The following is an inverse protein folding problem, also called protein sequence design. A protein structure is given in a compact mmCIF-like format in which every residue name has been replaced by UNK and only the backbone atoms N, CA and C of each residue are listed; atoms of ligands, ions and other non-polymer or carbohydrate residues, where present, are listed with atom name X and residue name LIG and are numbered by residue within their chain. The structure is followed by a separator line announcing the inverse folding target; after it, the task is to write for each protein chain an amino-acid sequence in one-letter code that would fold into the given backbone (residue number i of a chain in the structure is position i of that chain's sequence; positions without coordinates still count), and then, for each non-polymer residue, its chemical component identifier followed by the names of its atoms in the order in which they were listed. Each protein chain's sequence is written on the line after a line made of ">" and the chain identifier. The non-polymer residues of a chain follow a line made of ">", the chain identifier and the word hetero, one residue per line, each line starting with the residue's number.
data_IF_355503533131
#
_entry.id   IF_355503533131
#
_cell.length_a   1.000
_cell.length_b   1.000
_cell.length_c   1.000
_cell.angle_alpha   90.00
_cell.angle_beta   90.00
_cell.angle_gamma   90.00
#
_symmetry.space_group_name_H-M   'P 1'
#
loop_
_entity.id
_entity.type
_entity.pdbx_description
1 polymer ?
#
# COMPACT_ATOMS: atom_id res chain seq x y z
N UNK A 1 27.79 -5.54 -0.16
CA UNK A 1 26.54 -5.72 -0.97
C UNK A 1 25.61 -6.20 0.13
N UNK A 2 24.91 -6.00 0.53
CA UNK A 2 24.02 -6.90 1.60
C UNK A 2 22.81 -7.45 0.85
N UNK A 3 22.54 -8.75 1.29
CA UNK A 3 21.56 -9.86 0.87
C UNK A 3 20.61 -9.96 1.83
N UNK A 4 19.30 -9.94 1.66
CA UNK A 4 18.21 -10.33 2.22
C UNK A 4 17.99 -11.48 1.87
N UNK A 5 17.80 -12.46 3.11
CA UNK A 5 17.65 -13.83 2.88
C UNK A 5 15.68 -13.85 3.60
N UNK A 6 15.06 -13.98 2.52
CA UNK A 6 13.35 -13.97 2.74
C UNK A 6 12.87 -15.37 3.19
N UNK A 7 12.41 -15.47 3.48
CA UNK A 7 11.38 -16.55 4.49
C UNK A 7 11.62 -17.93 3.64
N UNK A 8 10.15 -17.62 2.09
CA UNK A 8 10.36 -18.29 1.23
C UNK A 8 10.11 -18.22 -0.18
N UNK A 9 10.14 -18.79 -1.14
CA UNK A 9 9.93 -18.73 -2.37
C UNK A 9 8.42 -17.83 -2.44
N UNK A 10 8.04 -17.97 -1.81
CA UNK A 10 6.27 -17.29 -1.90
C UNK A 10 6.64 -15.95 -1.50
N UNK A 11 7.72 -15.57 -0.73
CA UNK A 11 7.70 -14.28 0.06
C UNK A 11 8.52 -13.48 -0.97
N UNK A 12 9.54 -14.10 -1.61
CA UNK A 12 10.48 -13.56 -2.56
C UNK A 12 9.09 -13.34 -4.16
N UNK A 13 8.13 -14.19 -4.06
CA UNK A 13 7.20 -13.80 -5.74
C UNK A 13 6.35 -12.85 -5.12
N UNK A 14 6.04 -12.50 -3.97
CA UNK A 14 5.03 -11.73 -3.53
C UNK A 14 5.99 -10.64 -3.76
N UNK A 15 7.01 -10.27 -3.37
CA UNK A 15 7.74 -9.12 -3.31
C UNK A 15 8.33 -8.80 -4.15
N UNK A 16 8.22 -9.19 -5.24
CA UNK A 16 8.74 -9.42 -6.88
C UNK A 16 7.59 -8.50 -7.65
N UNK A 17 6.15 -9.09 -7.03
CA UNK A 17 4.69 -8.62 -7.82
C UNK A 17 4.71 -7.73 -6.84
N UNK A 18 4.79 -6.67 -6.05
CA UNK A 18 4.52 -5.94 -5.65
C UNK A 18 5.52 -5.18 -6.33
N UNK A 19 6.64 -4.86 -6.34
CA UNK A 19 7.94 -4.23 -6.70
C UNK A 19 7.36 -3.90 -8.70
N UNK A 20 7.17 -5.04 -9.35
CA UNK A 20 6.24 -4.60 -10.49
C UNK A 20 5.28 -3.99 -10.87
N UNK A 21 4.48 -4.20 -9.74
CA UNK A 21 3.18 -3.36 -9.24
C UNK A 21 3.30 -1.57 -9.52
N UNK A 22 4.36 -1.37 -8.13
CA UNK A 22 4.70 0.32 -8.24
C UNK A 22 5.24 0.71 -9.58
N UNK A 23 5.52 -0.43 -10.50
CA UNK A 23 6.83 0.00 -11.93
C UNK A 23 5.46 0.33 -12.61
N UNK A 24 4.77 -0.65 -12.42
CA UNK A 24 3.87 -0.08 -13.54
C UNK A 24 2.94 1.06 -13.61
N UNK A 25 2.70 1.79 -12.53
CA UNK A 25 2.51 2.86 -12.33
C UNK A 25 3.89 3.87 -12.55
N UNK A 26 4.79 3.98 -11.87
CA UNK A 26 6.25 5.12 -11.91
C UNK A 26 7.25 3.99 -12.45
N UNK A 27 7.53 4.10 -13.51
CA UNK A 27 9.14 3.33 -13.83
C UNK A 27 10.34 4.30 -13.03
N UNK A 28 10.21 5.07 -12.54
CA UNK A 28 11.13 5.06 -11.89
C UNK A 28 10.69 5.17 -10.00
N UNK A 29 9.98 4.72 -9.64
CA UNK A 29 9.47 4.46 -8.35
C UNK A 29 11.07 4.03 -7.57
N UNK A 30 10.77 4.80 -6.48
CA UNK A 30 11.81 4.58 -5.14
C UNK A 30 10.52 3.65 -4.00
N UNK A 31 11.51 2.70 -3.66
CA UNK A 31 10.76 2.22 -2.20
C UNK A 31 11.66 2.46 -1.21
N UNK A 32 11.06 2.42 0.00
CA UNK A 32 12.33 2.76 1.36
C UNK A 32 11.87 1.05 2.12
N UNK A 33 13.27 1.05 2.30
CA UNK A 33 13.55 -0.47 3.29
C UNK A 33 13.43 -0.15 4.53
N UNK A 34 13.10 -1.17 5.62
CA UNK A 34 13.00 -0.79 6.70
C UNK A 34 13.12 -2.21 7.44
N UNK A 35 14.16 -2.84 8.18
CA UNK A 35 14.67 -4.17 8.69
C UNK A 35 14.38 -3.79 10.11
N UNK A 36 13.57 -4.78 11.01
CA UNK A 36 13.53 -4.73 12.60
C UNK A 36 13.33 -6.68 12.79
N UNK A 37 14.04 -7.09 13.64
CA UNK A 37 14.33 -8.85 13.42
C UNK A 37 14.06 -9.39 12.11
N UNK A 38 13.50 -10.33 12.17
CA UNK A 38 12.89 -11.22 10.88
C UNK A 38 12.19 -10.39 9.85
N UNK A 39 11.42 -8.97 10.28
CA UNK A 39 10.55 -8.26 9.10
C UNK A 39 11.40 -7.23 8.77
N UNK A 40 11.07 -7.10 7.22
CA UNK A 40 11.32 -6.06 6.33
C UNK A 40 9.82 -5.59 5.70
N UNK A 41 10.08 -4.05 6.60
CA UNK A 41 8.82 -3.23 5.23
C UNK A 41 9.25 -2.74 3.98
N UNK A 42 8.67 -2.75 3.64
CA UNK A 42 9.17 -2.26 1.84
C UNK A 42 7.59 -1.40 1.79
N UNK A 43 8.31 0.01 1.96
CA UNK A 43 7.30 1.53 1.02
C UNK A 43 7.35 1.84 0.22
N UNK A 44 6.25 2.06 -0.93
CA UNK A 44 5.96 2.42 -1.86
C UNK A 44 4.71 3.33 -1.72
N UNK A 45 4.85 4.14 -3.08
CA UNK A 45 4.12 5.11 -3.40
C UNK A 45 3.79 5.13 -4.86
N UNK A 46 2.64 4.48 -5.12
CA UNK A 46 2.07 4.21 -6.47
C UNK A 46 1.57 5.46 -6.57
N UNK A 47 2.01 6.47 -7.57
CA UNK A 47 1.72 8.21 -7.98
C UNK A 47 0.13 8.44 -7.97
N UNK A 48 -0.72 7.24 -8.35
CA UNK A 48 -1.77 7.74 -9.24
C UNK A 48 -2.54 7.79 -8.02
N UNK A 49 -2.97 7.00 -6.74
CA UNK A 49 -3.73 7.14 -5.90
C UNK A 49 -2.94 7.96 -4.70
N UNK A 50 -2.38 8.55 -4.37
CA UNK A 50 -2.04 9.58 -3.37
C UNK A 50 -2.18 8.66 -1.66
N UNK A 51 -1.44 7.47 -2.21
CA UNK A 51 -1.60 6.73 -0.46
C UNK A 51 -0.02 6.10 -0.45
N UNK A 52 0.34 5.91 0.64
CA UNK A 52 1.82 4.76 0.81
C UNK A 52 1.69 3.52 1.22
N UNK A 53 1.57 2.20 0.50
CA UNK A 53 1.70 0.97 0.10
C UNK A 53 3.04 0.50 1.06
N UNK A 54 2.23 -0.32 2.01
CA UNK A 54 3.36 -1.28 2.64
C UNK A 54 3.81 -2.34 2.15
N UNK A 55 4.58 -3.12 2.26
CA UNK A 55 4.66 -4.83 1.93
C UNK A 55 5.37 -5.28 3.15
N UNK A 56 4.63 -6.08 4.18
CA UNK A 56 5.60 -7.24 5.25
C UNK A 56 5.95 -7.84 4.34
N UNK A 57 7.50 -8.37 4.45
CA UNK A 57 8.41 -9.39 4.13
C UNK A 57 8.86 -9.87 5.13
N UNK A 58 8.95 -11.59 5.34
CA UNK A 58 9.41 -11.94 6.14
C UNK A 58 11.03 -12.30 5.83
N UNK A 59 11.84 -12.50 6.84
CA UNK A 59 13.47 -12.96 6.55
C UNK A 59 13.11 -14.11 7.39
N UNK A 60 13.96 -14.78 6.58
CA UNK A 60 14.14 -16.66 7.12
C UNK A 60 15.11 -16.53 8.51
N UNK A 61 15.89 -15.34 8.63
CA UNK A 61 16.69 -15.10 9.92
C UNK A 61 16.46 -13.58 10.27
N UNK A 62 16.95 -13.28 11.09
CA UNK A 62 17.51 -11.69 11.89
C UNK A 62 17.70 -10.87 10.67
N UNK A 63 17.58 -9.94 10.23
CA UNK A 63 18.92 -8.88 9.53
C UNK A 63 19.89 -8.58 10.63
N UNK A 64 20.98 -8.93 9.98
CA UNK A 64 22.10 -8.57 10.59
C UNK A 64 22.94 -7.31 10.21
N UNK A 65 22.82 -6.34 10.24
CA UNK A 65 23.35 -5.07 10.00
C UNK A 65 24.16 -5.16 11.30
N UNK A 66 25.52 -4.46 11.06
CA UNK A 66 26.03 -3.96 12.66
C UNK A 66 25.47 -3.33 13.61
N UNK A 67 25.65 -4.23 15.08
CA UNK A 67 24.78 -4.20 16.13
C UNK A 67 23.95 -3.07 15.91
N UNK A 68 24.81 -2.12 16.09
CA UNK A 68 23.47 -0.15 15.72
C UNK A 68 23.40 -0.03 14.51
N UNK A 69 23.03 -0.98 13.21
CA UNK A 69 22.43 -0.50 12.09
C UNK A 69 21.50 -0.82 11.70
N UNK A 70 20.33 -0.62 12.02
CA UNK A 70 18.97 -1.03 11.23
C UNK A 70 18.75 -0.58 9.86
N UNK A 71 18.40 -1.68 9.06
CA UNK A 71 18.31 -1.45 7.56
C UNK A 71 17.03 -0.21 7.57
N UNK A 72 17.86 1.23 7.10
CA UNK A 72 16.69 1.74 6.67
C UNK A 72 17.61 3.02 5.55
N UNK A 73 17.06 2.24 4.16
CA UNK A 73 17.31 2.95 3.04
C UNK A 73 16.59 2.64 1.69
N UNK A 74 16.72 3.87 1.00
CA UNK A 74 15.63 4.21 -0.25
C UNK A 74 16.62 3.86 -1.19
N UNK A 75 15.58 2.98 -2.37
CA UNK A 75 16.59 2.26 -3.10
C UNK A 75 15.42 2.58 -4.58
N UNK A 76 16.14 1.98 -5.75
CA UNK A 76 15.29 1.87 -6.78
C UNK A 76 14.41 0.94 -6.73
N UNK A 77 13.12 0.60 -7.34
CA UNK A 77 12.17 -0.46 -7.01
C UNK A 77 12.60 -1.05 -7.89
N UNK A 78 13.18 -0.61 -9.36
CA UNK A 78 13.84 -1.52 -10.58
C UNK A 78 14.84 -2.59 -10.20
N UNK A 79 15.77 -1.65 -9.48
CA UNK A 79 17.35 -2.15 -9.35
C UNK A 79 16.84 -3.65 -8.13
N UNK A 80 16.20 -2.99 -6.99
CA UNK A 80 15.65 -4.18 -6.28
C UNK A 80 14.79 -5.29 -7.08
N UNK A 81 14.08 -4.93 -8.18
CA UNK A 81 13.12 -6.31 -8.64
C UNK A 81 14.31 -6.97 -9.30
N UNK A 82 15.49 -6.52 -9.95
CA UNK A 82 16.10 -7.10 -10.44
C UNK A 82 17.23 -7.83 -9.70
N UNK A 83 17.30 -7.64 -8.36
CA UNK A 83 17.90 -8.01 -7.54
C UNK A 83 17.69 -9.40 -6.99
N UNK A 84 15.72 -9.71 -7.04
CA UNK A 84 15.35 -10.64 -6.25
C UNK A 84 15.36 -12.28 -7.12
N UNK A 85 15.96 -12.96 -6.24
CA UNK A 85 15.99 -14.13 -6.69
C UNK A 85 15.07 -14.89 -6.55
N UNK A 86 14.02 -15.70 -6.79
CA UNK A 86 12.89 -16.18 -6.60
C UNK A 86 13.40 -17.68 -6.11
N UNK A 87 14.10 -18.48 -7.33
CA UNK A 87 14.52 -19.83 -6.37
C UNK A 87 15.59 -20.22 -5.04
N UNK A 88 15.98 -19.02 -4.78
CA UNK A 88 17.15 -18.94 -4.02
C UNK A 88 16.49 -18.13 -2.85
N UNK A 89 15.74 -17.45 -2.53
CA UNK A 89 14.73 -16.30 -1.94
C UNK A 89 15.34 -15.05 -1.24
N UNK A 90 16.05 -14.36 -2.18
CA UNK A 90 17.26 -13.46 -1.71
C UNK A 90 16.56 -12.36 -2.83
N UNK A 91 17.09 -11.30 -1.76
CA UNK A 91 17.29 -10.14 -2.76
C UNK A 91 18.58 -9.17 -2.21
N UNK A 92 19.01 -9.11 -3.16
CA UNK A 92 20.19 -7.57 -2.53
C UNK A 92 19.70 -6.22 -2.47
N UNK A 93 20.04 -5.40 -1.66
CA UNK A 93 20.03 -4.31 -0.96
C UNK A 93 20.53 -3.66 -2.43
N UNK A 94 20.14 -2.61 -3.44
CA UNK A 94 20.69 -1.69 -3.98
C UNK A 94 21.40 -0.32 -3.55
N UNK A 95 22.05 0.00 -4.07
CA UNK A 95 22.40 1.41 -3.64
C UNK A 95 21.72 2.42 -3.08
N UNK A 96 21.75 3.12 -2.19
CA UNK A 96 20.86 4.07 -1.79
C UNK A 96 20.82 4.99 -2.91
N UNK A 97 19.01 5.78 -3.28
CA UNK A 97 18.86 6.43 -3.85
C UNK A 97 18.67 8.11 -2.99
N UNK A 98 18.88 8.96 -3.66
CA UNK A 98 17.75 10.38 -2.97
C UNK A 98 16.40 10.15 -3.11
N UNK A 99 15.77 9.50 -1.67
CA UNK A 99 14.85 9.28 -1.78
C UNK A 99 13.63 10.66 -2.58
N UNK A 100 12.41 10.01 -2.88
CA UNK A 100 11.26 11.35 -2.98
C UNK A 100 11.21 11.96 -1.32
N UNK A 101 10.25 12.57 -1.63
CA UNK A 101 9.73 13.82 0.03
C UNK A 101 8.56 12.55 0.43
N UNK A 102 7.99 11.89 0.02
CA UNK A 102 7.43 10.75 0.98
C UNK A 102 8.17 10.02 1.51
N UNK A 103 9.03 9.63 0.88
CA UNK A 103 10.19 8.55 1.55
C UNK A 103 10.52 9.14 3.37
N UNK A 104 10.93 10.82 3.54
CA UNK A 104 11.41 11.19 4.91
C UNK A 104 9.86 11.10 5.86
N UNK A 105 8.46 10.99 5.01
CA UNK A 105 7.31 11.00 5.91
C UNK A 105 6.85 9.67 6.18
N UNK A 106 7.02 8.58 6.56
CA UNK A 106 6.84 7.41 7.36
C UNK A 106 5.19 7.46 8.15
N UNK A 107 4.55 6.45 8.55
CA UNK A 107 3.53 6.46 9.06
C UNK A 107 4.04 5.61 10.62
N UNK A 108 3.99 6.13 12.03
CA UNK A 108 4.18 6.10 12.69
C UNK A 108 4.19 4.26 13.11
N UNK A 109 5.55 3.81 13.44
CA UNK A 109 5.75 2.50 13.63
C UNK A 109 4.79 1.65 14.86
N UNK A 110 4.34 1.94 15.77
CA UNK A 110 3.40 1.77 16.92
C UNK A 110 2.14 2.82 17.32
N UNK A 111 1.36 2.40 18.17
CA UNK A 111 0.53 3.26 18.37
C UNK A 111 -1.01 3.18 17.93
N UNK A 112 -1.08 1.94 16.50
CA UNK A 112 -2.03 1.83 16.05
C UNK A 112 -3.26 1.63 17.12
N UNK A 113 -4.77 1.86 16.73
CA UNK A 113 -6.06 1.29 17.17
C UNK A 113 -6.64 1.04 15.72
N UNK A 114 -7.77 -0.22 16.72
CA UNK A 114 -8.78 -0.35 15.69
C UNK A 114 -9.72 0.77 15.41
N UNK A 115 -10.11 1.09 14.52
CA UNK A 115 -11.58 1.75 13.93
C UNK A 115 -12.58 0.61 13.10
N UNK A 116 -13.89 1.07 13.93
CA UNK A 116 -15.07 0.25 13.46
C UNK A 116 -15.31 0.66 12.48
N UNK A 117 -16.69 -0.19 11.75
CA UNK A 117 -17.25 0.18 10.36
C UNK A 117 -16.62 -0.12 9.21
N UNK A 118 -15.53 -0.35 9.19
CA UNK A 118 -14.92 -1.30 7.87
C UNK A 118 -15.74 -2.34 7.06
N UNK A 119 -16.41 -1.98 5.85
CA UNK A 119 -17.34 -2.69 5.44
C UNK A 119 -16.08 -4.71 5.24
N UNK A 120 -16.62 -5.49 4.71
CA UNK A 120 -16.28 -6.71 4.94
C UNK A 120 -15.48 -6.86 3.32
N UNK A 121 -14.70 -7.65 2.99
CA UNK A 121 -13.70 -7.29 1.72
C UNK A 121 -14.94 -7.44 0.47
N UNK A 122 -15.92 -8.43 0.45
CA UNK A 122 -16.39 -7.92 -0.83
C UNK A 122 -17.00 -6.45 -0.95
N UNK A 123 -17.73 -5.99 -0.05
CA UNK A 123 -18.52 -5.04 0.28
C UNK A 123 -17.13 -4.14 -0.46
N UNK A 124 -15.65 -4.07 -0.01
CA UNK A 124 -14.99 -3.06 -0.38
C UNK A 124 -14.76 -2.92 -1.75
N UNK A 125 -14.72 -4.47 -2.36
CA UNK A 125 -14.42 -4.85 -3.52
C UNK A 125 -15.82 -3.89 -4.54
N UNK A 126 -16.96 -4.38 -4.41
CA UNK A 126 -17.97 -3.74 -4.84
C UNK A 126 -18.31 -2.17 -4.88
N UNK A 127 -17.27 -1.52 -3.79
CA UNK A 127 -17.57 0.18 -3.49
C UNK A 127 -16.67 0.54 -4.60
N UNK A 128 -15.49 0.11 -5.09
CA UNK A 128 -14.70 0.23 -5.75
C UNK A 128 -15.16 -0.27 -7.31
N UNK A 129 -15.59 -1.32 -7.32
CA UNK A 129 -16.25 -1.15 -9.10
C UNK A 129 -16.94 -0.17 -9.67
N UNK A 130 -17.83 -0.21 -8.60
CA UNK A 130 -19.02 1.34 -8.60
C UNK A 130 -18.14 2.51 -9.05
N UNK A 131 -17.20 3.20 -7.85
CA UNK A 131 -16.93 3.77 -8.34
C UNK A 131 -15.66 4.30 -9.77
N UNK A 132 -15.39 3.01 -9.87
CA UNK A 132 -14.59 2.81 -11.39
C UNK A 132 -15.64 3.04 -12.76
N UNK A 133 -16.69 2.01 -12.55
CA UNK A 133 -18.06 2.71 -13.52
C UNK A 133 -18.05 4.01 -13.31
N UNK A 134 -19.04 4.60 -12.27
CA UNK A 134 -18.95 6.07 -12.02
C UNK A 134 -18.21 6.83 -13.07
N UNK A 135 -16.44 6.70 -12.42
CA UNK A 135 -15.84 7.74 -13.44
C UNK A 135 -15.74 7.34 -14.88
N UNK A 136 -16.08 5.85 -15.48
CA UNK A 136 -16.08 5.66 -16.82
C UNK A 136 -16.87 6.78 -17.59
N UNK A 137 -18.41 6.46 -16.85
CA UNK A 137 -19.38 7.23 -17.30
C UNK A 137 -19.14 8.54 -17.56
N UNK A 138 -18.86 9.00 -16.52
CA UNK A 138 -18.78 10.61 -16.10
C UNK A 138 -17.83 11.21 -17.30
N UNK A 139 -16.80 10.65 -17.50
CA UNK A 139 -15.37 10.81 -18.40
C UNK A 139 -16.35 10.23 -19.98
N UNK A 140 -17.28 9.68 -19.99
CA UNK A 140 -17.73 9.54 -21.20
C UNK A 140 -18.62 10.56 -22.04
N UNK A 141 -19.09 10.64 -21.15
CA UNK A 141 -20.17 11.88 -21.24
C UNK A 141 -19.99 13.30 -21.53
N UNK A 142 -18.55 13.66 -21.02
CA UNK A 142 -18.30 14.69 -21.21
C UNK A 142 -17.81 14.98 -22.40
N UNK A 143 -18.80 16.18 -23.20
CA UNK A 143 -18.11 16.67 -24.77
C UNK A 143 -16.82 16.50 -24.69
N UNK A 144 -16.15 16.65 -26.06
CA UNK A 144 -14.85 16.05 -26.41
C UNK A 144 -14.10 17.05 -26.57
N UNK A 145 -14.74 18.55 -26.54
CA UNK A 145 -14.07 19.87 -25.62
C UNK A 145 -13.81 20.39 -24.59
N UNK A 146 -14.67 19.52 -23.60
CA UNK A 146 -14.36 19.47 -21.85
C UNK A 146 -13.57 18.09 -21.84
N UNK A 147 -12.85 17.22 -22.30
CA UNK A 147 -12.44 16.35 -21.68
C UNK A 147 -10.63 16.57 -21.31
N UNK A 148 -10.94 17.96 -20.92
CA UNK A 148 -9.46 18.45 -20.25
C UNK A 148 -8.82 17.52 -19.20
N UNK A 149 -7.30 17.55 -19.06
CA UNK A 149 -7.16 16.65 -17.73
C UNK A 149 -7.40 17.67 -16.50
N UNK A 150 -7.53 18.70 -16.45
CA UNK A 150 -8.39 19.39 -15.08
C UNK A 150 -9.62 18.80 -14.59
N UNK A 151 -10.77 18.51 -15.38
CA UNK A 151 -12.34 18.06 -15.61
C UNK A 151 -11.60 16.34 -15.42
N UNK A 152 -10.90 15.72 -15.88
CA UNK A 152 -10.94 14.65 -15.63
C UNK A 152 -10.31 14.05 -14.16
N UNK A 153 -9.21 14.88 -13.87
CA UNK A 153 -8.85 14.81 -12.60
C UNK A 153 -9.71 15.73 -11.19
N UNK A 154 -10.98 16.58 -11.41
CA UNK A 154 -12.22 17.09 -10.94
C UNK A 154 -12.48 16.19 -10.69
N UNK A 155 -13.44 15.47 -11.14
CA UNK A 155 -14.19 14.04 -11.46
C UNK A 155 -13.17 13.06 -10.67
N UNK A 156 -12.06 12.66 -10.92
CA UNK A 156 -11.29 11.76 -10.17
C UNK A 156 -11.28 12.07 -9.11
N UNK A 157 -11.07 13.37 -8.28
CA UNK A 157 -10.85 13.68 -7.09
C UNK A 157 -12.38 13.61 -5.96
N UNK A 158 -13.51 13.79 -6.62
CA UNK A 158 -14.33 13.86 -5.92
C UNK A 158 -15.06 12.25 -5.83
N UNK A 159 -14.80 11.31 -6.96
CA UNK A 159 -15.28 9.91 -6.53
C UNK A 159 -14.22 9.67 -5.40
N UNK A 160 -12.68 9.58 -5.73
CA UNK A 160 -11.55 8.57 -5.14
C UNK A 160 -11.75 9.79 -3.78
N UNK A 161 -12.08 10.55 -3.24
CA UNK A 161 -12.41 11.22 -2.20
C UNK A 161 -12.78 10.62 -1.20
N UNK A 162 -14.46 10.47 -1.39
CA UNK A 162 -15.40 9.58 -1.34
C UNK A 162 -14.97 8.78 0.02
N UNK A 163 -15.46 8.90 1.07
CA UNK A 163 -15.86 8.08 2.29
C UNK A 163 -16.11 6.55 2.01
N UNK A 164 -15.87 5.41 2.51
CA UNK A 164 -15.79 4.35 2.76
C UNK A 164 -16.46 3.54 4.21
N UNK A 165 -17.92 3.28 3.57
CA UNK A 165 -19.07 3.23 4.38
C UNK A 165 -19.15 4.54 5.62
N UNK A 166 -19.39 3.21 7.04
CA UNK A 166 -18.96 5.08 7.98
C UNK A 166 -17.67 5.19 8.52
N UNK A 167 -16.36 4.86 8.15
CA UNK A 167 -15.11 4.92 8.08
C UNK A 167 -14.91 6.53 7.72
N UNK A 168 -13.42 7.34 8.17
CA UNK A 168 -12.86 8.18 7.34
C UNK A 168 -12.01 7.78 6.54
N UNK A 169 -11.90 6.15 5.50
CA UNK A 169 -11.46 5.65 4.99
C UNK A 169 -11.28 6.39 3.36
N UNK A 170 -10.67 6.95 2.65
CA UNK A 170 -10.73 7.09 1.44
C UNK A 170 -10.76 6.15 0.16
N UNK A 171 -12.22 5.97 -0.57
CA UNK A 171 -11.86 4.93 -2.22
C UNK A 171 -11.28 4.62 -2.66
N UNK A 172 -9.88 5.74 -2.79
CA UNK A 172 -9.02 5.63 -3.31
C UNK A 172 -7.61 4.64 -2.21
N UNK A 173 -7.66 4.53 -1.31
CA UNK A 173 -6.89 3.93 -0.89
C UNK A 173 -7.46 2.31 -0.91
N UNK A 174 -8.58 1.77 -0.83
CA UNK A 174 -9.05 0.59 -1.20
C UNK A 174 -8.97 0.31 -2.64
N UNK A 175 -9.13 1.23 -3.31
CA UNK A 175 -8.70 0.73 -5.11
C UNK A 175 -7.17 1.21 -5.05
N UNK A 176 -6.22 1.36 -4.70
CA UNK A 176 -5.23 1.11 -4.27
C UNK A 176 -4.48 -0.33 -3.76
N UNK A 177 -5.33 -0.75 -2.70
CA UNK A 177 -5.37 -2.02 -1.88
C UNK A 177 -5.85 -2.83 -3.13
N UNK A 178 -6.45 -3.18 -4.22
CA UNK A 178 -7.19 -4.01 -5.18
C UNK A 178 -6.01 -3.99 -6.00
N UNK A 179 -5.47 -2.48 -6.87
CA UNK A 179 -4.68 -2.65 -7.78
C UNK A 179 -3.35 -3.47 -7.71
N UNK A 180 -2.73 -3.22 -5.86
CA UNK A 180 -1.62 -3.50 -5.52
C UNK A 180 -1.51 -5.30 -5.69
N UNK A 181 -3.39 -5.88 -5.47
CA UNK A 181 -3.34 -6.97 -5.30
C UNK A 181 -3.43 -7.53 -3.61
N UNK A 182 -3.85 -6.72 -2.95
CA UNK A 182 -3.72 -6.98 -1.19
C UNK A 182 -4.91 -7.04 -0.62
N UNK A 183 -6.25 -7.15 -1.59
CA UNK A 183 -7.25 -7.53 -1.39
C UNK A 183 -7.77 -8.57 -2.04
N UNK A 184 -6.63 -9.39 -2.33
CA UNK A 184 -6.83 -10.94 -3.77
C UNK A 184 -7.73 -11.70 -2.61
N UNK A 185 -8.27 -12.54 -3.21
CA UNK A 185 -9.02 -14.06 -2.11
C UNK A 185 -7.33 -14.72 -1.96
N UNK A 186 -7.84 -15.27 -0.63
CA UNK A 186 -6.69 -16.44 -0.54
C UNK A 186 -6.90 -17.29 -1.52
N UNK A 187 -5.82 -18.03 -1.65
CA UNK A 187 -5.59 -19.23 -3.23
C UNK A 187 -6.45 -20.25 -2.10
N UNK A 188 -7.57 -20.47 -3.29
CA UNK A 188 -8.05 -21.93 -2.72
C UNK A 188 -7.07 -22.82 -3.24
N UNK A 189 -6.35 -23.31 -2.04
CA UNK A 189 -5.57 -24.47 -1.75
C UNK A 189 -6.70 -25.89 -2.57
N UNK A 190 -5.91 -26.45 -3.46
CA UNK A 190 -6.28 -27.56 -4.16
C UNK A 190 -6.67 -28.79 -3.09
N UNK A 191 -7.59 -29.94 -3.03
CA UNK A 191 -7.30 -31.02 -1.91
C UNK A 191 -6.46 -32.24 -2.43
N UNK A 192 -5.22 -31.61 -1.58
CA UNK A 192 -3.96 -32.44 -1.68
C UNK A 192 -2.79 -31.86 -0.95
N UNK A 193 -2.86 -30.80 -0.22
CA UNK A 193 -1.53 -30.39 0.50
C UNK A 193 -1.82 -30.52 2.11
N UNK A 194 -2.19 -31.36 2.42
CA UNK A 194 -2.42 -31.21 3.82
C UNK A 194 -1.18 -30.97 4.87
N UNK A 195 -0.49 -30.18 4.57
CA UNK A 195 1.14 -30.08 5.39
C UNK A 195 0.91 -28.52 5.57
N UNK A 196 -0.04 -27.70 5.22
CA UNK A 196 0.15 -26.29 5.78
C UNK A 196 -1.25 -25.82 6.87
N UNK A 197 -1.10 -25.43 7.61
CA UNK A 197 -2.15 -24.95 8.89
C UNK A 197 -2.91 -23.85 7.84
N UNK A 198 -4.37 -23.72 7.83
CA UNK A 198 -4.36 -22.65 6.63
C UNK A 198 -4.17 -21.51 7.36
N UNK A 199 -3.95 -20.89 6.47
CA UNK A 199 -3.35 -19.55 6.98
C UNK A 199 -4.50 -18.55 7.39
N UNK A 200 -4.81 -17.86 8.44
CA UNK A 200 -5.88 -17.16 9.32
C UNK A 200 -6.81 -16.50 8.29
N UNK A 201 -8.22 -16.85 7.58
CA UNK A 201 -8.83 -16.79 7.65
C UNK A 201 -9.04 -15.12 7.29
N UNK A 202 -8.94 -14.95 5.87
CA UNK A 202 -8.58 -13.46 5.34
C UNK A 202 -9.51 -12.35 5.48
N UNK A 203 -10.50 -12.67 6.43
CA UNK A 203 -11.52 -11.33 7.06
C UNK A 203 -10.61 -11.34 8.86
N UNK A 204 -10.23 -12.16 8.84
CA UNK A 204 -9.07 -11.93 10.21
C UNK A 204 -7.84 -11.10 10.07
N UNK A 205 -7.22 -11.08 8.88
CA UNK A 205 -6.44 -9.84 8.57
C UNK A 205 -6.89 -8.24 7.74
N UNK A 206 -8.22 -8.43 7.69
CA UNK A 206 -9.04 -7.11 7.14
C UNK A 206 -9.31 -6.51 8.33
N UNK A 207 -8.37 -4.78 8.29
CA UNK A 207 -8.67 -4.17 9.73
C UNK A 207 -8.52 -2.59 9.01
N UNK A 208 -9.14 -2.01 9.41
CA UNK A 208 -8.74 -0.33 9.39
C UNK A 208 -8.17 -0.15 11.04
N UNK A 209 -6.79 0.84 10.58
CA UNK A 209 -6.36 0.97 12.12
C UNK A 209 -6.24 3.08 11.85
N UNK A 210 -5.96 3.41 13.30
CA UNK A 210 -5.41 4.46 13.53
C UNK A 210 -4.15 5.39 14.17
N UNK A 211 -3.09 6.00 13.79
CA UNK A 211 -2.57 6.04 14.78
C UNK A 211 -2.09 7.83 14.25
N UNK A 212 -2.45 8.88 15.42
CA UNK A 212 -2.61 10.19 15.16
C UNK A 212 -3.35 10.67 13.78
N UNK A 213 -2.90 11.47 13.15
CA UNK A 213 -3.28 11.79 11.37
C UNK A 213 -2.95 10.55 10.49
N UNK A 214 -2.93 9.57 10.84
CA UNK A 214 -2.81 8.15 9.61
C UNK A 214 -3.91 7.51 10.27
N UNK A 215 -4.61 6.91 8.59
CA UNK A 215 -5.17 5.54 8.57
C UNK A 215 -4.41 4.78 8.03
N UNK A 216 -4.48 3.26 8.14
CA UNK A 216 -3.92 2.31 7.93
C UNK A 216 -4.92 1.24 6.97
N UNK A 217 -5.36 0.86 6.23
CA UNK A 217 -6.06 -0.34 5.84
C UNK A 217 -5.26 -1.24 6.08
N UNK A 218 -5.23 -2.63 6.69
CA UNK A 218 -4.77 -3.64 6.98
C UNK A 218 -5.26 -4.70 5.71
N UNK A 219 -4.77 -4.95 5.35
CA UNK A 219 -5.07 -6.69 4.38
C UNK A 219 -3.91 -7.81 4.38
N UNK A 220 -4.70 -8.94 3.98
CA UNK A 220 -3.72 -10.14 4.38
C UNK A 220 -1.93 -9.39 3.70
N UNK A 221 -1.89 -9.06 2.36
CA UNK A 221 -1.03 -9.18 1.76
C UNK A 221 -0.14 -7.68 1.44
N UNK A 222 -0.51 -7.17 2.60
CA UNK A 222 -0.31 -5.70 2.62
C UNK A 222 -0.82 -4.90 3.41
N UNK A 223 -0.71 -3.57 3.28
CA UNK A 223 -1.41 -2.27 3.75
C UNK A 223 -1.26 -1.14 3.24
N UNK A 224 -2.30 -0.54 3.33
CA UNK A 224 -2.47 0.93 2.57
C UNK A 224 -2.45 1.79 3.76
N UNK A 225 -1.21 2.83 3.69
CA UNK A 225 -1.89 4.04 4.45
C UNK A 225 -1.97 5.21 3.74
N UNK A 226 -3.07 5.95 4.61
CA UNK A 226 -3.41 7.52 4.13
C UNK A 226 -2.87 8.37 5.07
N UNK A 227 -3.05 9.67 5.11
CA UNK A 227 -3.28 10.76 6.06
C UNK A 227 -4.71 11.17 6.13
N UNK A 228 -5.44 11.24 7.42
CA UNK A 228 -7.00 12.06 7.35
C UNK A 228 -6.51 13.64 6.55
N UNK A 229 -7.88 13.39 5.70
CA UNK A 229 -8.11 14.36 5.65
C UNK A 229 -8.56 15.78 7.11
N UNK A 230 -7.38 16.46 7.04
CA UNK A 230 -7.77 17.48 8.27
C UNK A 230 -9.58 17.49 8.47
N UNK A 231 -9.82 17.40 9.13
CA UNK A 231 -10.89 18.16 9.49
C UNK A 231 -10.91 19.62 9.44
N UNK A 232 -11.18 20.57 8.34
CA UNK A 232 -10.59 22.02 8.45
C UNK A 232 -10.12 22.62 9.69
N UNK A 233 -9.11 23.35 9.73
CA UNK A 233 -9.46 24.22 10.81
C UNK A 233 -10.53 25.41 10.33
N UNK A 234 -11.28 25.07 11.62
CA UNK A 234 -12.68 25.97 11.39
C UNK A 234 -12.65 27.38 11.03
N UNK A 235 -12.77 27.89 9.91
CA UNK A 235 -12.58 29.30 9.99
C UNK A 235 -12.60 30.21 11.22
N UNK A 236 -11.07 30.64 11.17
CA UNK A 236 -10.47 31.32 11.89
C UNK A 236 -11.10 32.91 12.15
N UNK A 237 -12.52 32.80 12.19
CA UNK A 237 -13.50 34.20 12.52
C UNK A 237 -12.57 35.51 12.68
N UNK A 238 -11.66 35.95 11.84
CA UNK A 238 -10.65 36.94 12.69
C UNK A 238 -11.90 38.26 12.32
N UNK A 239 -12.64 38.02 13.62
CA UNK A 239 -13.17 39.88 13.75
C UNK A 239 -11.90 40.33 14.35
N UNK A 240 -11.92 41.53 13.30
CA UNK A 240 -11.38 42.80 13.55
C UNK A 240 -12.09 43.55 14.61
N UNK A 241 -11.79 44.52 15.39
CA UNK A 241 -12.56 45.16 16.51
C UNK A 241 -11.45 46.38 15.94
#
# INVERSE_FOLDING_TARGET
>A
MTVLHLADETEAADLAAFLSRLLHYDRSAAVRLQATGTALAVFGRPASFEVLAVRAVRLSEPYRGDPDTTLDVTVSAGELLESVDESAATAAVPAAVTGPPWAGVLPPRGGWRTEPGLPPAGALGATVAAAVAEFRSRTQELAQEHRTRAELDRIGREIWSRLVGETQLPVRAVHAAQSLRFLRPPAVVGEGDSARPPAASGEEDLALLSSGTWLRLRTPYGSIAVRRAEAGLGSLDVSVR
#
